data_IF_416367712006
#
_entry.id   IF_416367712006
#
_cell.length_a   1.000
_cell.length_b   1.000
_cell.length_c   1.000
_cell.angle_alpha   90.00
_cell.angle_beta   90.00
_cell.angle_gamma   90.00
#
_symmetry.space_group_name_H-M   'P 1'
#
loop_
_entity.id
_entity.type
_entity.pdbx_description
1 polymer ?
#
# COMPACT_ATOMS: atom_id res chain seq x y z
N UNK A 1 -4.04 -4.15 -4.65
CA UNK A 1 -4.73 -3.63 -6.10
C UNK A 1 -5.58 -5.06 -6.83
N UNK A 2 -5.53 -5.98 -6.87
CA UNK A 2 -6.23 -7.50 -7.07
C UNK A 2 -7.49 -7.44 -6.24
N UNK A 3 -7.37 -7.27 -5.06
CA UNK A 3 -8.43 -7.82 -4.13
C UNK A 3 -9.71 -6.55 -4.20
N UNK A 4 -9.05 -4.93 -4.57
CA UNK A 4 -9.99 -3.66 -4.53
C UNK A 4 -10.87 -4.29 -5.55
N UNK A 5 -9.95 -4.82 -7.40
CA UNK A 5 -10.83 -4.98 -8.54
C UNK A 5 -11.89 -6.15 -8.60
N UNK A 6 -11.45 -7.02 -7.25
CA UNK A 6 -12.27 -8.68 -7.18
C UNK A 6 -13.74 -8.20 -6.41
N UNK A 7 -13.47 -7.23 -5.49
CA UNK A 7 -14.58 -6.72 -3.98
C UNK A 7 -15.90 -5.64 -5.09
N UNK A 8 -14.86 -5.03 -5.78
CA UNK A 8 -15.71 -4.05 -6.56
C UNK A 8 -15.29 -2.70 -6.03
N UNK A 9 -14.59 -2.56 -5.19
CA UNK A 9 -14.22 -1.70 -4.18
C UNK A 9 -13.71 -0.33 -4.83
N UNK A 10 -13.35 -0.51 -6.22
CA UNK A 10 -13.30 0.77 -6.63
C UNK A 10 -14.71 1.91 -7.08
N UNK A 11 -15.70 1.70 -6.98
CA UNK A 11 -16.66 2.17 -6.92
C UNK A 11 -16.80 3.32 -5.52
N UNK A 12 -15.88 3.10 -4.47
CA UNK A 12 -15.86 3.52 -2.64
C UNK A 12 -14.29 4.76 -3.09
N UNK A 13 -13.10 3.99 -3.60
CA UNK A 13 -12.04 4.55 -3.35
C UNK A 13 -11.64 5.56 -4.57
N UNK A 14 -12.41 5.69 -5.62
CA UNK A 14 -12.42 6.71 -6.65
C UNK A 14 -12.87 8.21 -6.36
N UNK A 15 -14.21 8.09 -5.86
CA UNK A 15 -14.74 9.28 -4.74
C UNK A 15 -13.66 9.79 -3.95
N UNK A 16 -13.63 8.87 -2.71
CA UNK A 16 -12.23 9.16 -1.65
C UNK A 16 -11.13 9.76 -2.32
N UNK A 17 -10.34 9.18 -3.29
CA UNK A 17 -9.10 9.94 -3.80
C UNK A 17 -9.23 11.59 -4.62
N UNK A 18 -10.48 11.41 -5.47
CA UNK A 18 -11.20 12.84 -5.55
C UNK A 18 -11.34 14.15 -4.73
N UNK A 19 -12.21 13.39 -3.87
CA UNK A 19 -11.84 13.85 -2.70
C UNK A 19 -10.43 14.70 -1.89
N UNK A 20 -10.04 13.82 -1.48
CA UNK A 20 -8.12 13.97 -1.24
C UNK A 20 -7.24 14.99 -2.23
N UNK A 21 -8.13 14.80 -3.39
CA UNK A 21 -7.23 15.75 -4.24
C UNK A 21 -7.62 17.12 -4.61
N UNK A 22 -9.13 17.51 -4.31
CA UNK A 22 -10.07 18.62 -4.00
C UNK A 22 -9.40 18.63 -2.55
N UNK A 23 -8.51 18.18 -1.28
CA UNK A 23 -8.54 18.52 -0.26
C UNK A 23 -9.44 18.99 0.94
N UNK A 24 -10.99 18.09 0.34
CA UNK A 24 -12.33 18.16 0.97
C UNK A 24 -12.03 16.86 1.96
N UNK A 25 -12.45 17.29 2.96
CA UNK A 25 -12.48 15.98 3.97
C UNK A 25 -13.45 14.31 3.82
N UNK A 26 -12.51 13.72 4.16
CA UNK A 26 -13.02 12.68 4.40
C UNK A 26 -13.50 11.88 5.71
N UNK A 27 -14.26 11.11 5.76
CA UNK A 27 -15.24 10.79 7.16
C UNK A 27 -14.90 9.46 7.50
N UNK A 28 -14.76 9.01 8.79
CA UNK A 28 -14.97 7.61 9.21
C UNK A 28 -16.48 6.81 8.73
N UNK A 29 -17.22 7.39 8.16
CA UNK A 29 -18.60 6.78 7.88
C UNK A 29 -18.29 6.35 6.61
N UNK A 30 -17.56 7.30 5.77
CA UNK A 30 -17.04 6.52 4.38
C UNK A 30 -16.17 5.75 4.41
N UNK A 31 -15.52 5.60 5.06
CA UNK A 31 -14.27 4.57 4.85
C UNK A 31 -14.88 3.13 5.69
N UNK A 32 -15.91 3.08 6.68
CA UNK A 32 -16.54 2.22 7.35
C UNK A 32 -17.53 1.49 6.36
N UNK A 33 -17.85 2.63 5.50
CA UNK A 33 -18.87 1.60 4.30
C UNK A 33 -18.81 0.52 3.76
N UNK A 34 -17.36 0.70 3.32
CA UNK A 34 -16.37 -1.12 2.49
C UNK A 34 -15.78 -1.21 3.51
N UNK A 35 -15.15 -0.59 4.66
CA UNK A 35 -13.75 -0.97 5.42
C UNK A 35 -14.36 -1.69 6.29
N UNK A 36 -15.48 -1.44 6.84
CA UNK A 36 -16.10 -1.73 8.48
C UNK A 36 -15.66 -3.24 8.54
N UNK A 37 -15.72 -4.09 7.94
CA UNK A 37 -15.24 -5.33 8.71
C UNK A 37 -14.21 -5.35 8.75
N UNK A 38 -12.98 -4.72 8.06
CA UNK A 38 -11.63 -5.70 8.12
C UNK A 38 -11.13 -5.02 9.30
N UNK A 39 -10.15 -5.57 9.34
CA UNK A 39 -9.16 -5.54 11.12
C UNK A 39 -7.76 -4.63 10.74
N UNK A 40 -7.79 -4.55 9.31
CA UNK A 40 -6.75 -4.01 8.64
C UNK A 40 -6.51 -3.70 6.80
N UNK A 41 -5.82 -2.88 6.87
CA UNK A 41 -5.35 -1.85 5.40
C UNK A 41 -4.14 -2.37 4.91
N UNK A 42 -3.91 -2.24 3.71
CA UNK A 42 -2.62 -2.19 3.14
C UNK A 42 -2.73 -2.50 1.95
N UNK A 43 -0.97 -2.03 1.07
CA UNK A 43 -1.24 -1.64 -0.25
C UNK A 43 -2.14 -0.15 -0.73
N UNK A 44 -2.36 -0.05 -2.03
CA UNK A 44 -2.06 0.39 -2.81
C UNK A 44 -3.82 0.13 -2.95
N UNK A 45 -5.09 0.95 -3.12
CA UNK A 45 -5.10 2.32 -2.46
C UNK A 45 -4.53 2.93 -1.12
N UNK A 46 -4.93 1.99 -0.54
CA UNK A 46 -5.69 2.43 1.03
C UNK A 46 -4.41 3.60 1.49
N UNK A 47 -3.16 2.96 1.01
CA UNK A 47 -1.67 3.75 2.06
C UNK A 47 -2.06 5.49 1.63
N UNK A 48 -2.54 5.66 0.55
CA UNK A 48 -2.77 7.42 0.10
C UNK A 48 -3.57 7.92 1.15
N UNK A 49 -3.95 6.99 2.09
CA UNK A 49 -4.94 7.22 2.88
C UNK A 49 -4.21 7.54 4.59
N UNK A 50 -3.23 7.49 4.69
CA UNK A 50 -2.47 7.56 5.81
C UNK A 50 -2.76 8.03 7.08
N UNK A 51 -2.65 9.50 6.95
CA UNK A 51 -3.39 10.45 7.63
C UNK A 51 -4.81 10.41 8.30
N UNK A 52 -5.81 9.97 7.21
CA UNK A 52 -6.95 9.89 7.38
C UNK A 52 -6.96 8.79 8.25
N UNK A 53 -6.69 7.90 8.31
CA UNK A 53 -6.71 6.70 8.72
C UNK A 53 -6.32 6.40 9.95
N UNK A 54 -5.57 7.67 10.60
CA UNK A 54 -5.07 7.82 11.60
C UNK A 54 -6.00 8.88 12.44
N UNK A 55 -6.59 9.20 11.60
CA UNK A 55 -7.62 10.60 12.56
C UNK A 55 -8.76 9.80 12.58
N UNK A 56 -9.05 8.63 11.73
CA UNK A 56 -10.52 8.19 11.65
C UNK A 56 -10.54 6.91 12.98
N UNK A 57 -9.33 6.60 12.96
CA UNK A 57 -9.26 5.22 13.79
C UNK A 57 -7.78 5.24 14.68
N UNK A 58 -8.34 5.90 15.76
CA UNK A 58 -7.49 6.40 16.91
C UNK A 58 -6.45 5.90 17.80
N UNK A 59 -7.36 4.35 17.63
CA UNK A 59 -6.37 2.72 17.77
C UNK A 59 -6.11 2.31 17.49
N UNK A 60 -6.27 2.31 15.94
CA UNK A 60 -5.11 1.39 14.49
C UNK A 60 -3.51 1.75 15.85
N UNK A 61 -3.14 0.58 14.55
CA UNK A 61 -1.61 0.33 15.09
C UNK A 61 -0.96 0.88 14.06
N UNK A 62 0.04 1.47 13.69
CA UNK A 62 0.87 1.97 12.13
C UNK A 62 1.92 1.38 11.62
N UNK A 63 2.24 0.66 10.71
CA UNK A 63 2.98 -0.36 10.56
C UNK A 63 3.71 0.52 9.14
N UNK A 64 4.53 1.18 8.85
CA UNK A 64 5.60 1.36 7.97
C UNK A 64 6.22 0.35 7.42
N UNK A 65 5.88 -0.03 6.08
CA UNK A 65 6.90 -1.52 5.59
C UNK A 65 7.95 -0.65 4.90
N UNK A 66 9.10 -0.68 5.03
CA UNK A 66 10.53 -0.19 4.35
C UNK A 66 11.27 -1.14 4.02
N UNK A 67 12.04 -0.45 3.10
CA UNK A 67 13.04 -1.52 2.35
C UNK A 67 14.02 -0.05 1.42
N UNK A 68 15.05 -0.88 1.11
CA UNK A 68 16.25 -0.48 0.29
C UNK A 68 15.11 0.45 -0.90
N UNK A 69 16.16 1.57 -0.81
CA UNK A 69 15.41 2.31 -1.85
C UNK A 69 15.22 1.53 -3.32
N UNK A 70 16.58 1.77 -3.73
CA UNK A 70 16.87 0.84 -5.44
C UNK A 70 16.14 0.12 -5.64
N UNK A 71 16.21 -0.72 -4.45
CA UNK A 71 15.57 -2.16 -4.72
C UNK A 71 14.17 -1.90 -4.86
N UNK A 72 13.59 -1.27 -4.07
CA UNK A 72 12.36 -0.57 -4.51
C UNK A 72 11.72 -0.48 -5.78
N UNK A 73 12.31 0.29 -5.96
CA UNK A 73 12.25 1.51 -7.56
C UNK A 73 12.44 0.10 -8.24
N UNK A 74 13.74 -0.63 -8.50
CA UNK A 74 13.28 -1.31 -9.51
C UNK A 74 12.42 -2.23 -9.30
N UNK A 75 12.12 -2.69 -8.41
CA UNK A 75 10.73 -3.53 -8.31
C UNK A 75 9.39 -3.12 -9.02
N UNK A 76 9.46 -1.92 -8.86
CA UNK A 76 8.17 -0.80 -8.90
C UNK A 76 8.47 -0.64 -10.53
N UNK A 77 9.35 -0.52 -11.74
CA UNK A 77 9.42 -0.55 -12.83
C UNK A 77 8.58 -1.90 -13.62
N UNK A 78 9.01 -2.77 -12.42
CA UNK A 78 8.84 -4.19 -12.98
C UNK A 78 7.38 -4.70 -13.01
N UNK A 79 6.36 -3.63 -12.55
CA UNK A 79 5.15 -4.05 -12.02
C UNK A 79 4.03 -2.77 -11.70
N UNK A 80 4.02 -2.18 -10.73
CA UNK A 80 2.96 -1.84 -11.06
C UNK A 80 2.74 -0.62 -11.71
N UNK A 81 3.84 -0.23 -12.50
CA UNK A 81 3.89 1.23 -13.49
C UNK A 81 3.17 1.04 -14.84
N UNK A 82 2.37 -0.12 -15.04
CA UNK A 82 1.34 -0.61 -16.18
C UNK A 82 -0.25 -0.53 -16.60
N UNK A 83 -0.36 -0.16 -15.03
CA UNK A 83 -1.89 -0.40 -14.34
C UNK A 83 -2.85 1.05 -14.87
N UNK A 84 -3.08 1.28 -16.09
CA UNK A 84 -4.17 2.57 -16.61
C UNK A 84 -5.21 2.44 -16.98
N UNK A 85 -6.05 1.40 -17.40
CA UNK A 85 -6.83 0.45 -18.41
C UNK A 85 -8.22 1.30 -17.60
N UNK A 86 -8.49 2.35 -16.74
CA UNK A 86 -9.28 2.71 -15.86
C UNK A 86 -8.93 3.73 -15.33
N UNK A 87 -9.95 4.54 -14.95
CA UNK A 87 -10.60 5.93 -14.70
C UNK A 87 -9.83 5.80 -13.37
N UNK A 88 -10.32 4.61 -12.64
CA UNK A 88 -9.61 4.55 -11.11
C UNK A 88 -7.84 4.25 -11.47
N UNK A 89 -7.64 3.57 -12.30
CA UNK A 89 -6.26 3.50 -12.23
C UNK A 89 -5.42 4.65 -13.29
N UNK A 90 -5.82 5.37 -13.61
CA UNK A 90 -5.48 6.58 -13.93
C UNK A 90 -5.34 7.77 -13.06
N UNK A 91 -6.70 8.02 -12.66
CA UNK A 91 -6.26 9.42 -11.01
C UNK A 91 -5.13 8.69 -9.85
N UNK A 92 -5.45 7.24 -9.72
CA UNK A 92 -4.37 6.85 -8.94
C UNK A 92 -3.12 7.02 -9.01
N UNK A 93 -2.68 6.83 -10.78
CA UNK A 93 -1.41 6.74 -11.61
C UNK A 93 -0.82 8.44 -11.13
N UNK A 94 -1.98 9.47 -11.42
CA UNK A 94 -1.54 10.29 -11.74
C UNK A 94 -1.15 10.79 -10.04
N UNK A 95 -1.96 10.84 -9.39
CA UNK A 95 -1.77 10.67 -7.81
C UNK A 95 -0.22 10.45 -6.89
N UNK A 96 0.00 9.09 -7.35
CA UNK A 96 1.05 8.81 -6.90
C UNK A 96 2.88 9.00 -7.81
N UNK A 97 2.07 9.09 -9.00
CA UNK A 97 3.22 8.90 -9.49
C UNK A 97 3.80 10.15 -10.66
N UNK A 98 2.81 10.70 -10.68
CA UNK A 98 2.79 12.02 -11.35
C UNK A 98 3.16 11.94 -12.84
N UNK A 99 3.72 12.93 -13.73
CA UNK A 99 3.90 13.02 -14.97
C UNK A 99 5.65 12.34 -14.96
N UNK A 100 6.37 12.30 -14.23
CA UNK A 100 8.15 12.00 -14.80
C UNK A 100 8.60 10.95 -13.51
N UNK A 101 7.98 9.39 -13.90
CA UNK A 101 8.01 8.47 -12.53
C UNK A 101 9.09 7.68 -12.34
N UNK A 102 10.43 7.95 -13.89
CA UNK A 102 11.83 8.03 -13.12
C UNK A 102 12.46 8.75 -12.64
N UNK A 103 12.54 10.02 -12.98
CA UNK A 103 12.99 10.68 -12.07
C UNK A 103 12.63 11.13 -10.89
N UNK A 104 11.38 11.20 -10.12
CA UNK A 104 10.69 11.29 -9.23
C UNK A 104 10.35 9.96 -8.47
N UNK A 105 10.20 8.76 -8.91
CA UNK A 105 9.76 8.27 -8.22
C UNK A 105 10.12 7.24 -6.63
N UNK A 106 11.31 7.59 -6.68
CA UNK A 106 12.42 7.58 -5.33
C UNK A 106 12.19 8.81 -4.25
N UNK A 107 11.90 9.68 -5.32
CA UNK A 107 11.83 10.70 -4.37
C UNK A 107 10.18 10.57 -3.22
N UNK A 108 9.10 10.53 -4.37
CA UNK A 108 7.79 9.91 -4.13
C UNK A 108 7.73 8.94 -2.58
N UNK A 109 8.49 7.80 -3.01
CA UNK A 109 8.68 6.98 -1.93
C UNK A 109 9.53 7.81 -1.10
N UNK A 110 10.13 8.42 -0.70
CA UNK A 110 11.21 8.98 -0.06
C UNK A 110 9.91 9.74 0.87
N UNK A 111 9.07 10.86 0.54
CA UNK A 111 7.91 11.93 0.48
C UNK A 111 7.06 10.82 1.33
N UNK A 112 6.74 10.33 1.18
CA UNK A 112 5.28 9.16 1.53
C UNK A 112 5.99 8.90 2.50
N UNK A 113 6.95 8.25 2.79
CA UNK A 113 7.23 7.49 4.14
C UNK A 113 7.61 8.79 5.36
N UNK A 114 8.24 9.84 4.84
CA UNK A 114 8.50 10.46 5.64
C UNK A 114 6.57 11.31 5.82
N UNK A 115 6.18 11.76 4.66
CA UNK A 115 4.53 12.03 5.28
C UNK A 115 3.75 11.09 6.16
N UNK A 116 3.95 9.89 6.51
CA UNK A 116 3.27 9.03 7.74
C UNK A 116 3.80 9.30 8.71
N UNK A 117 5.40 9.44 8.45
CA UNK A 117 5.96 9.82 9.74
C UNK A 117 5.73 10.77 10.66
N UNK A 118 5.72 12.16 10.09
CA UNK A 118 5.54 13.39 10.38
C UNK A 118 3.79 13.45 11.12
N UNK A 119 3.01 13.07 9.51
CA UNK A 119 1.36 12.79 10.11
C UNK A 119 1.02 11.78 11.86
N UNK A 120 2.02 10.61 12.09
CA UNK A 120 1.93 9.93 13.34
C UNK A 120 2.43 10.94 14.55
N UNK A 121 3.46 11.47 13.94
CA UNK A 121 4.34 12.47 15.31
C UNK A 121 3.71 13.57 15.67
N UNK A 122 2.77 14.17 14.95
CA UNK A 122 2.04 15.47 15.02
C UNK A 122 0.41 14.91 16.15
N UNK A 123 0.57 13.53 15.70
CA UNK A 123 -0.62 12.82 16.47
C UNK A 123 -0.28 12.17 17.28
N UNK A 124 1.03 12.38 18.21
CA UNK A 124 1.72 11.18 19.01
C UNK A 124 1.02 9.83 18.90
N UNK A 125 1.63 9.32 17.61
CA UNK A 125 1.43 7.88 17.27
C UNK A 125 2.74 7.03 17.51
N UNK A 126 2.73 6.07 18.12
CA UNK A 126 3.88 5.00 17.45
C UNK A 126 3.51 4.37 16.11
N UNK A 127 4.72 4.36 15.50
CA UNK A 127 4.73 3.80 13.94
C UNK A 127 5.60 2.52 14.24
N UNK A 128 5.98 1.57 14.21
CA UNK A 128 6.39 0.56 13.53
C UNK A 128 7.17 0.33 12.50
N UNK A 129 8.45 0.71 12.05
CA UNK A 129 9.02 0.73 11.03
C UNK A 129 9.73 -0.85 10.53
N UNK A 130 9.38 -1.13 9.61
CA UNK A 130 9.27 -3.12 9.43
C UNK A 130 10.01 -3.34 8.01
N UNK A 131 10.88 -4.02 8.42
CA UNK A 131 11.62 -4.80 6.80
C UNK A 131 11.28 -5.86 6.90
N UNK A 132 10.43 -6.46 5.70
CA UNK A 132 9.71 -7.61 5.74
C UNK A 132 10.45 -8.77 5.61
N UNK A 133 11.82 -9.10 5.28
CA UNK A 133 12.99 -9.85 6.07
C UNK A 133 12.98 -10.11 7.84
N UNK A 134 12.81 -9.47 8.69
CA UNK A 134 12.54 -8.91 9.92
C UNK A 134 11.77 -10.45 10.44
N UNK A 135 10.61 -10.45 9.65
CA UNK A 135 9.24 -11.70 9.90
C UNK A 135 8.71 -11.59 11.13
N UNK A 136 8.33 -12.56 11.56
CA UNK A 136 6.88 -12.47 13.13
C UNK A 136 7.08 -11.85 13.79
N UNK A 137 8.51 -10.97 14.33
CA UNK A 137 8.82 -11.30 16.02
C UNK A 137 8.69 -9.65 16.09
N UNK A 138 9.06 -8.99 15.33
CA UNK A 138 8.85 -7.15 15.15
C UNK A 138 7.26 -6.78 15.36
N UNK A 139 6.43 -7.68 14.50
CA UNK A 139 5.34 -7.33 14.56
C UNK A 139 4.40 -8.05 15.51
N UNK A 140 4.77 -9.30 16.12
CA UNK A 140 3.98 -9.89 17.24
C UNK A 140 3.93 -8.54 18.26
N UNK A 141 5.72 -8.63 18.33
CA UNK A 141 5.55 -7.20 19.66
C UNK A 141 4.55 -6.22 19.03
N UNK A 142 4.68 -5.50 18.49
CA UNK A 142 3.77 -4.51 18.50
C UNK A 142 2.49 -4.63 17.77
N UNK A 143 1.69 -5.38 17.19
CA UNK A 143 0.45 -5.82 17.30
C UNK A 143 -0.14 -6.56 18.22
N UNK A 144 0.67 -7.18 19.50
CA UNK A 144 0.07 -8.28 20.20
C UNK A 144 0.16 -10.06 19.87
N UNK A 145 0.76 -10.44 20.48
CA UNK A 145 0.84 -12.22 20.56
C UNK A 145 -0.30 -12.63 19.95
N UNK A 146 -0.42 -13.41 18.57
CA UNK A 146 -0.92 -14.02 17.93
C UNK A 146 -0.06 -15.61 17.40
N UNK A 147 -0.29 -16.40 18.63
CA UNK A 147 0.19 -17.65 18.16
C UNK A 147 0.45 -18.30 16.63
N UNK A 148 1.42 -18.10 16.05
CA UNK A 148 1.86 -18.26 14.45
C UNK A 148 2.97 -19.32 14.71
N UNK A 149 2.74 -20.59 14.70
CA UNK A 149 3.11 -21.97 14.32
C UNK A 149 3.41 -22.04 13.10
N UNK A 150 3.72 -21.07 11.89
CA UNK A 150 4.10 -20.83 10.46
C UNK A 150 5.36 -20.21 10.27
N UNK A 151 5.87 -20.47 9.12
CA UNK A 151 6.68 -19.54 8.64
C UNK A 151 5.93 -18.27 8.11
N UNK A 152 7.10 -17.17 7.77
CA UNK A 152 6.38 -16.18 7.99
C UNK A 152 6.28 -15.74 6.06
N UNK A 153 5.31 -15.44 5.62
CA UNK A 153 5.00 -15.56 4.25
C UNK A 153 5.50 -14.72 3.00
N UNK A 154 6.00 -15.51 2.39
CA UNK A 154 6.93 -14.79 1.17
C UNK A 154 6.07 -15.16 -0.15
N UNK A 155 5.27 -14.43 -0.36
CA UNK A 155 4.54 -14.11 -1.87
C UNK A 155 5.08 -13.22 -2.36
N UNK A 156 4.43 -12.67 -3.75
CA UNK A 156 4.56 -11.29 -4.65
C UNK A 156 5.94 -11.10 -4.94
N UNK A 157 6.98 -12.63 -5.19
CA UNK A 157 7.88 -12.34 -5.95
C UNK A 157 7.39 -12.28 -7.61
N UNK A 158 7.68 -11.12 -8.27
CA UNK A 158 7.20 -11.26 -9.40
C UNK A 158 8.31 -11.27 -10.45
N UNK A 159 9.68 -11.45 -9.70
CA UNK A 159 10.93 -12.23 -10.43
C UNK A 159 10.57 -13.40 -11.06
N UNK A 160 10.08 -14.60 -9.37
CA UNK A 160 9.79 -15.64 -9.47
C UNK A 160 8.56 -15.71 -10.54
N UNK A 161 7.48 -15.35 -10.50
CA UNK A 161 5.74 -15.00 -11.46
C UNK A 161 6.44 -15.41 -12.64
N UNK A 162 7.20 -13.80 -12.88
CA UNK A 162 7.36 -13.80 -14.84
C UNK A 162 8.45 -14.98 -15.02
N UNK A 163 9.23 -15.48 -13.64
CA UNK A 163 9.96 -17.32 -14.52
C UNK A 163 9.03 -17.58 -14.84
N UNK A 164 7.70 -17.93 -13.93
CA UNK A 164 7.09 -19.35 -14.16
C UNK A 164 6.15 -19.22 -15.07
N UNK A 165 5.74 -17.79 -16.07
CA UNK A 165 4.88 -17.55 -16.71
C UNK A 165 5.41 -17.61 -17.93
N UNK A 166 7.24 -17.27 -17.88
CA UNK A 166 7.65 -17.59 -19.29
C UNK A 166 8.04 -18.95 -19.58
N UNK A 167 8.64 -19.84 -18.54
CA UNK A 167 8.65 -20.97 -18.94
C UNK A 167 7.55 -21.81 -18.88
N UNK A 168 6.01 -21.70 -18.84
CA UNK A 168 5.07 -22.16 -19.45
C UNK A 168 4.32 -22.23 -20.87
N UNK A 169 5.00 -20.74 -21.37
CA UNK A 169 5.14 -20.28 -22.75
C UNK A 169 6.08 -21.01 -23.37
N UNK A 170 6.87 -20.90 -23.20
CA UNK A 170 8.39 -22.20 -23.67
C UNK A 170 8.02 -23.45 -23.72
N UNK A 171 7.50 -23.95 -23.09
CA UNK A 171 7.34 -25.17 -22.58
C UNK A 171 5.49 -25.85 -23.63
N UNK A 172 5.17 -24.68 -24.23
CA UNK A 172 4.09 -24.68 -25.36
C UNK A 172 4.28 -24.65 -26.84
N UNK A 173 5.81 -24.48 -27.25
CA UNK A 173 5.99 -24.79 -28.45
C UNK A 173 7.17 -25.35 -29.23
#
# INVERSE_FOLDING_TARGET
MREVMKMGHQKYWLPLLEKKIANEPITKEELDEFLGDFAGVSDIPAAIFAPEFMDAYPEAKIVLTTRDEEKWFESMKATIWHAKNSPFGQTMSDYLWGNDREGEGKMRFLRHNEKVRSAAKERGREVLEFEVKEGWKPLCSFLGPEERNREFPRSDDWAAYKKETQGKESSQQ
#
